data_IF_992925843431
#
_entry.id   IF_992925843431
#
_cell.length_a   1.000
_cell.length_b   1.000
_cell.length_c   1.000
_cell.angle_alpha   90.00
_cell.angle_beta   90.00
_cell.angle_gamma   90.00
#
_symmetry.space_group_name_H-M   'P 1'
#
loop_
_entity.id
_entity.type
_entity.pdbx_description
1 polymer ?
#
# COMPACT_ATOMS: atom_id res chain seq x y z
N UNK A 1 7.33 14.06 -19.82
CA UNK A 1 7.48 12.50 -18.75
C UNK A 1 8.28 11.69 -18.25
N UNK A 2 9.22 10.91 -17.11
CA UNK A 2 9.81 10.11 -16.88
C UNK A 2 8.99 8.72 -17.24
N UNK A 3 9.78 7.87 -17.97
CA UNK A 3 8.93 6.61 -17.52
C UNK A 3 9.16 5.89 -16.25
N UNK A 4 8.02 5.04 -16.26
CA UNK A 4 8.14 4.88 -14.53
C UNK A 4 9.07 3.14 -14.81
N UNK A 5 9.95 2.48 -13.62
CA UNK A 5 10.58 1.61 -14.06
C UNK A 5 10.00 0.71 -13.22
N UNK A 6 10.26 -0.56 -12.78
CA UNK A 6 9.06 -1.88 -12.37
C UNK A 6 10.59 -2.45 -11.54
N UNK A 7 11.18 -1.91 -10.53
CA UNK A 7 11.90 -2.52 -10.22
C UNK A 7 12.30 -3.72 -9.28
N UNK A 8 10.76 -3.66 -9.10
CA UNK A 8 10.89 -5.08 -7.89
C UNK A 8 9.34 -5.59 -8.61
N UNK A 9 9.06 -6.98 -8.55
CA UNK A 9 8.07 -7.74 -8.83
C UNK A 9 8.02 -8.64 -7.71
N UNK A 10 6.61 -9.04 -7.00
CA UNK A 10 6.67 -10.65 -5.88
C UNK A 10 5.75 -11.06 -6.34
N UNK A 11 5.56 -12.57 -6.41
CA UNK A 11 4.47 -13.00 -6.67
C UNK A 11 3.51 -13.41 -5.24
N UNK A 12 2.76 -14.45 -5.23
CA UNK A 12 1.41 -14.67 -4.07
C UNK A 12 2.09 -14.98 -3.00
N UNK A 13 3.65 -15.43 -2.89
CA UNK A 13 3.92 -16.21 -1.70
C UNK A 13 5.00 -15.14 -1.13
N UNK A 14 4.91 -13.89 -2.29
CA UNK A 14 6.29 -12.97 -1.62
C UNK A 14 7.85 -13.21 -2.50
N UNK A 15 7.94 -14.18 -3.04
CA UNK A 15 9.12 -14.43 -3.72
C UNK A 15 9.05 -13.71 -4.77
N UNK A 16 10.85 -13.41 -5.46
CA UNK A 16 10.83 -12.17 -6.42
C UNK A 16 10.89 -12.90 -7.43
N UNK A 17 9.90 -12.75 -8.36
CA UNK A 17 10.09 -12.83 -9.48
C UNK A 17 10.59 -11.97 -10.94
N UNK A 18 10.84 -10.87 -10.33
CA UNK A 18 11.31 -9.85 -11.29
C UNK A 18 12.18 -8.71 -10.40
N UNK A 19 13.20 -8.31 -11.02
CA UNK A 19 13.32 -7.01 -10.68
C UNK A 19 14.83 -7.40 -8.83
N UNK A 20 14.96 -6.28 -8.08
CA UNK A 20 15.53 -6.56 -7.15
C UNK A 20 15.20 -5.91 -6.09
N UNK A 21 15.10 -6.06 -4.49
CA UNK A 21 15.26 -5.20 -3.27
C UNK A 21 15.95 -4.12 -3.45
N UNK A 22 17.38 -4.51 -4.01
CA UNK A 22 18.42 -3.20 -3.38
C UNK A 22 18.37 -2.45 -5.00
N UNK A 23 17.70 -3.00 -5.73
CA UNK A 23 17.24 -1.85 -7.26
C UNK A 23 15.95 -1.22 -6.92
N UNK A 24 14.93 -1.68 -6.16
CA UNK A 24 13.81 -0.42 -5.32
C UNK A 24 14.88 0.38 -4.00
N UNK A 25 15.64 -0.29 -3.73
CA UNK A 25 16.61 0.37 -2.48
C UNK A 25 17.72 1.53 -3.06
N UNK A 26 17.70 0.97 -4.10
CA UNK A 26 18.43 2.55 -4.64
C UNK A 26 17.91 3.62 -5.30
N UNK A 27 16.62 2.84 -6.47
CA UNK A 27 15.82 3.91 -6.99
C UNK A 27 15.18 4.95 -5.21
N UNK A 28 14.54 4.55 -3.94
CA UNK A 28 13.86 5.22 -3.01
C UNK A 28 15.37 6.46 -2.38
N UNK A 29 16.73 5.66 -2.33
CA UNK A 29 17.98 6.08 -1.83
C UNK A 29 18.15 7.34 -2.83
N UNK A 30 17.74 7.61 -4.27
CA UNK A 30 18.10 8.52 -4.88
C UNK A 30 17.09 9.24 -5.10
N UNK A 31 15.65 9.39 -4.26
CA UNK A 31 14.75 10.17 -4.18
C UNK A 31 13.60 9.83 -5.23
N UNK A 32 13.39 8.92 -5.54
CA UNK A 32 12.84 8.03 -6.86
C UNK A 32 11.45 8.09 -6.11
N UNK A 33 9.91 8.26 -6.56
CA UNK A 33 8.67 8.56 -6.24
C UNK A 33 7.98 6.91 -5.99
N UNK A 34 7.51 6.77 -5.48
CA UNK A 34 7.33 4.91 -5.26
C UNK A 34 5.61 4.82 -5.65
N UNK A 35 5.22 4.21 -6.61
CA UNK A 35 4.20 3.27 -7.27
C UNK A 35 4.17 1.79 -6.81
N UNK A 36 3.15 1.30 -6.02
CA UNK A 36 2.49 -0.14 -6.20
C UNK A 36 1.68 -0.43 -6.55
N UNK A 37 2.37 -1.96 -7.70
CA UNK A 37 0.91 -2.49 -8.13
C UNK A 37 0.54 -3.26 -7.73
N UNK A 38 -0.69 -3.58 -6.89
CA UNK A 38 -1.04 -5.50 -6.14
C UNK A 38 -2.65 -5.73 -7.57
N UNK A 39 -2.29 -6.93 -7.30
CA UNK A 39 -3.67 -7.77 -7.52
C UNK A 39 -4.20 -8.77 -5.91
N UNK A 40 -5.25 -8.77 -5.94
CA UNK A 40 -5.84 -9.88 -4.89
C UNK A 40 -7.64 -9.77 -5.45
N UNK A 41 -8.35 -10.64 -4.84
CA UNK A 41 -9.51 -10.72 -5.03
C UNK A 41 -10.45 -10.03 -4.11
N UNK A 42 -11.45 -9.45 -4.66
CA UNK A 42 -12.61 -8.81 -4.00
C UNK A 42 -13.20 -9.45 -2.81
N UNK A 43 -13.19 -10.99 -2.47
CA UNK A 43 -13.95 -11.35 -1.46
C UNK A 43 -12.74 -12.31 -0.25
N UNK A 44 -11.35 -11.55 -0.99
CA UNK A 44 -10.20 -12.32 -0.13
C UNK A 44 -9.97 -10.55 0.61
N UNK A 45 -10.17 -9.47 0.08
CA UNK A 45 -9.80 -7.88 0.95
C UNK A 45 -10.59 -6.98 1.12
N UNK A 46 -11.53 -6.45 -0.04
CA UNK A 46 -12.87 -5.55 -0.07
C UNK A 46 -14.32 -6.03 0.95
N UNK A 47 -14.66 -7.13 0.30
CA UNK A 47 -15.54 -7.49 1.06
C UNK A 47 -15.83 -9.15 1.32
N UNK A 48 -15.28 -9.48 2.82
CA UNK A 48 -14.57 -11.05 2.62
C UNK A 48 -16.42 -11.63 2.69
N UNK A 49 -17.41 -10.95 3.02
CA UNK A 49 -18.57 -11.59 2.95
C UNK A 49 -19.16 -11.95 1.54
N UNK A 50 -18.58 -11.00 0.42
CA UNK A 50 -19.17 -11.12 -0.83
C UNK A 50 -18.98 -12.70 -1.70
N UNK A 51 -19.92 -12.92 -2.38
CA UNK A 51 -19.72 -14.07 -3.28
C UNK A 51 -18.86 -13.42 -4.27
N UNK A 52 -18.23 -12.37 -4.77
CA UNK A 52 -17.40 -12.08 -6.27
C UNK A 52 -16.22 -12.23 -6.06
N UNK A 53 -15.60 -13.15 -6.73
CA UNK A 53 -14.26 -13.74 -6.82
C UNK A 53 -13.53 -12.63 -7.85
N UNK A 54 -14.04 -11.52 -8.03
CA UNK A 54 -13.47 -10.51 -8.96
C UNK A 54 -12.06 -9.89 -8.69
N UNK A 55 -11.13 -10.51 -9.90
CA UNK A 55 -9.41 -10.45 -9.69
C UNK A 55 -9.22 -8.48 -9.55
N UNK A 56 -8.82 -8.05 -8.42
CA UNK A 56 -9.01 -6.51 -8.52
C UNK A 56 -7.82 -6.29 -9.24
N UNK A 57 -7.05 -4.83 -9.90
CA UNK A 57 -6.03 -4.87 -9.99
C UNK A 57 -5.92 -3.32 -9.75
N UNK A 58 -4.87 -2.60 -8.24
CA UNK A 58 -4.92 -1.52 -8.06
C UNK A 58 -3.42 -1.09 -8.28
N UNK A 59 -3.74 0.15 -8.80
CA UNK A 59 -2.08 0.87 -8.47
C UNK A 59 -2.25 1.95 -7.66
N UNK A 60 -0.81 1.91 -6.83
CA UNK A 60 -1.62 3.13 -5.40
C UNK A 60 0.03 3.55 -5.80
N UNK A 61 -0.23 4.93 -5.05
CA UNK A 61 1.36 6.47 -5.08
C UNK A 61 1.18 6.48 -3.08
N UNK A 62 2.33 6.31 -3.43
CA UNK A 62 3.39 6.08 -2.15
C UNK A 62 3.96 7.62 -1.58
N UNK A 63 3.01 8.95 -1.31
CA UNK A 63 3.69 9.90 -1.52
C UNK A 63 5.22 10.33 -0.30
N UNK A 64 4.89 9.12 0.34
CA UNK A 64 6.04 8.70 1.58
C UNK A 64 6.63 7.99 1.40
N UNK A 65 8.15 8.31 1.04
CA UNK A 65 9.18 7.13 1.02
C UNK A 65 10.25 6.97 2.29
N UNK A 66 9.88 5.47 2.78
CA UNK A 66 11.16 5.13 3.75
C UNK A 66 12.77 4.39 3.26
N UNK A 67 13.25 5.06 3.64
CA UNK A 67 15.06 4.09 3.47
C UNK A 67 15.16 4.26 5.19
N UNK A 68 15.16 2.95 5.87
CA UNK A 68 15.51 2.29 7.16
C UNK A 68 17.11 1.90 6.98
N UNK A 69 18.03 2.35 8.04
CA UNK A 69 19.40 1.48 7.67
C UNK A 69 20.08 1.37 6.71
N UNK A 70 19.42 2.20 5.45
CA UNK A 70 19.94 2.02 3.73
C UNK A 70 20.24 0.91 3.49
N UNK A 71 19.10 0.14 3.92
CA UNK A 71 18.65 -1.42 3.84
C UNK A 71 17.15 -1.39 3.01
N UNK A 72 16.67 -0.69 3.79
CA UNK A 72 14.86 -1.33 4.06
C UNK A 72 14.27 -0.22 3.65
N UNK A 73 13.25 -0.42 2.29
CA UNK A 73 12.59 0.35 1.32
C UNK A 73 11.10 0.15 1.62
N UNK A 74 10.41 1.12 2.35
CA UNK A 74 9.22 0.83 2.50
C UNK A 74 8.59 2.65 1.56
N UNK A 75 7.19 2.25 1.58
CA UNK A 75 6.28 3.49 1.07
C UNK A 75 4.88 3.69 2.50
N UNK A 76 4.79 5.00 2.42
CA UNK A 76 3.65 5.24 3.16
C UNK A 76 2.85 6.20 2.18
N UNK A 77 1.19 5.22 1.92
CA UNK A 77 0.16 6.10 1.62
C UNK A 77 -0.35 7.14 2.61
N UNK A 78 0.00 8.50 2.60
CA UNK A 78 -0.57 9.27 3.28
C UNK A 78 -1.83 9.88 2.60
N UNK A 79 -2.57 10.11 2.10
CA UNK A 79 -3.99 10.06 1.47
C UNK A 79 -4.49 9.09 0.79
N UNK A 80 -5.19 8.23 1.64
CA UNK A 80 -6.88 6.99 1.33
C UNK A 80 -7.59 8.16 1.21
N UNK A 81 -8.48 7.90 0.64
CA UNK A 81 -10.20 8.25 0.58
C UNK A 81 -10.44 6.54 1.00
N UNK A 82 -10.47 6.18 2.09
CA UNK A 82 -11.29 4.91 2.04
C UNK A 82 -12.74 4.87 2.09
N UNK A 83 -13.26 4.68 0.40
CA UNK A 83 -15.22 4.92 0.09
C UNK A 83 -15.47 3.25 0.52
N UNK A 84 -15.91 2.61 1.83
CA UNK A 84 -17.14 1.88 1.76
C UNK A 84 -18.18 2.50 1.02
N UNK A 85 -18.65 1.35 -0.28
CA UNK A 85 -19.72 1.22 -1.01
C UNK A 85 -20.71 0.84 -0.26
N UNK A 86 -22.20 0.87 0.23
CA UNK A 86 -22.60 2.30 0.60
C UNK A 86 -22.41 3.28 1.24
N UNK A 87 -21.67 3.47 2.94
CA UNK A 87 -21.74 3.31 3.87
C UNK A 87 -20.43 3.70 3.69
N UNK A 88 -19.66 5.37 3.72
CA UNK A 88 -18.69 5.90 3.83
C UNK A 88 -17.83 5.71 5.08
N UNK A 89 -16.72 6.85 5.25
CA UNK A 89 -16.47 6.32 7.01
C UNK A 89 -17.08 6.13 8.44
N UNK A 90 -17.32 5.11 8.63
CA UNK A 90 -17.91 4.82 9.96
C UNK A 90 -18.35 6.08 10.88
N UNK A 91 -18.94 6.75 11.72
CA UNK A 91 -19.72 7.96 12.26
C UNK A 91 -18.56 8.65 12.72
N UNK A 92 -17.08 8.56 12.83
CA UNK A 92 -15.84 9.36 13.34
C UNK A 92 -15.47 9.45 12.01
N UNK A 93 -14.68 11.09 12.32
CA UNK A 93 -14.03 11.76 11.27
C UNK A 93 -12.45 10.62 11.52
N UNK A 94 -11.65 10.25 10.60
CA UNK A 94 -10.75 9.49 10.85
C UNK A 94 -9.89 10.14 9.36
N UNK A 95 -8.33 9.18 9.49
CA UNK A 95 -7.37 8.99 8.46
C UNK A 95 -7.08 7.57 8.05
N UNK A 96 -6.74 7.46 6.82
CA UNK A 96 -5.99 6.23 6.86
C UNK A 96 -4.98 5.63 5.94
N UNK A 97 -3.94 5.30 6.88
CA UNK A 97 -2.53 5.48 6.76
C UNK A 97 -2.23 3.72 5.99
N UNK A 98 -1.68 3.28 4.33
CA UNK A 98 -1.35 2.55 4.20
C UNK A 98 0.64 2.14 4.11
N UNK A 99 1.12 1.39 4.66
CA UNK A 99 2.24 1.52 4.53
C UNK A 99 2.67 -0.14 3.96
N UNK A 100 3.74 0.19 3.05
CA UNK A 100 4.09 -1.36 2.44
C UNK A 100 5.29 -1.22 2.50
N UNK A 101 6.31 -2.37 3.20
CA UNK A 101 7.89 -2.36 2.53
C UNK A 101 8.44 -3.29 1.59
N UNK A 102 9.51 -3.21 1.39
CA UNK A 102 10.44 -4.32 -0.19
C UNK A 102 10.13 -6.09 -0.06
N UNK A 103 9.54 -6.68 0.97
CA UNK A 103 8.88 -7.89 1.48
C UNK A 103 7.53 -7.94 0.73
N UNK A 104 6.32 -7.12 0.69
CA UNK A 104 5.58 -6.92 0.47
C UNK A 104 4.80 -7.32 1.54
N UNK A 105 5.05 -6.81 3.00
CA UNK A 105 4.27 -6.92 3.79
C UNK A 105 3.53 -5.53 4.42
N UNK A 106 2.40 -5.45 4.80
CA UNK A 106 1.70 -4.11 4.96
C UNK A 106 1.30 -4.35 6.29
N UNK A 107 1.06 -3.08 6.69
CA UNK A 107 0.67 -2.25 7.79
C UNK A 107 -0.81 -1.01 7.25
N UNK A 108 -1.60 -1.27 8.61
CA UNK A 108 -3.21 -0.15 8.14
C UNK A 108 -2.58 0.58 9.75
N UNK A 109 -2.70 1.96 9.79
CA UNK A 109 -3.22 2.73 10.71
C UNK A 109 -4.34 3.55 10.70
N UNK A 110 -5.29 3.47 11.34
CA UNK A 110 -6.78 4.69 11.19
C UNK A 110 -6.78 5.17 12.58
N UNK A 111 -6.20 6.39 12.76
CA UNK A 111 -6.44 7.45 13.73
C UNK A 111 -7.38 8.10 13.75
N UNK A 112 -8.58 7.96 14.36
CA UNK A 112 -9.46 9.32 15.00
C UNK A 112 -9.37 10.52 15.18
N UNK A 113 -9.66 11.46 14.72
CA UNK A 113 -9.23 12.82 14.08
C UNK A 113 -10.25 13.66 15.31
N UNK A 114 -10.88 13.15 16.27
CA UNK A 114 -11.67 13.37 16.79
C UNK A 114 -12.04 13.73 18.67
N UNK A 115 -10.40 13.50 18.94
CA UNK A 115 -10.43 13.81 20.33
C UNK A 115 -10.67 12.69 21.32
N UNK A 116 -11.88 12.01 20.47
CA UNK A 116 -12.41 10.54 21.94
C UNK A 116 -11.07 9.54 21.94
N UNK A 117 -11.57 8.87 23.20
CA UNK A 117 -10.74 7.97 23.45
C UNK A 117 -10.96 6.32 22.12
N UNK A 118 -10.40 5.67 21.67
CA UNK A 118 -10.01 4.57 21.03
C UNK A 118 -10.75 3.66 22.58
N UNK A 119 -11.65 3.21 21.64
CA UNK A 119 -12.19 2.22 22.73
C UNK A 119 -11.79 0.54 22.00
#
# INVERSE_FOLDING_TARGET
MHSWTCSLVLDSSREIVAGSQDALVRAIRRGADLRIYTEFRHNEHIDVRSASDEKVREVAEFAVTYLVEDRWAAGLMSLRQPVSLPDGFGPRPSMSFFLYNQDGHQALGRPHLDGQKTV
#
